data_IF_958738682224
#
_entry.id   IF_958738682224
#
_cell.length_a   1.000
_cell.length_b   1.000
_cell.length_c   1.000
_cell.angle_alpha   90.00
_cell.angle_beta   90.00
_cell.angle_gamma   90.00
#
_symmetry.space_group_name_H-M   'P 1'
#
loop_
_entity.id
_entity.type
_entity.pdbx_description
1 polymer ?
#
# COMPACT_ATOMS: atom_id res chain seq x y z
N UNK A 1 3.52 9.20 -8.93
CA UNK A 1 2.79 8.95 -7.97
C UNK A 1 1.63 8.99 -8.03
N UNK A 2 1.06 10.18 -7.31
CA UNK A 2 0.12 10.94 -7.41
C UNK A 2 -0.63 11.38 -8.35
N UNK A 3 0.53 11.54 -9.56
CA UNK A 3 -0.07 12.39 -10.61
C UNK A 3 -0.25 10.97 -11.61
N UNK A 4 0.45 10.59 -11.60
CA UNK A 4 0.48 9.42 -12.28
C UNK A 4 -0.85 8.16 -12.08
N UNK A 5 -1.56 8.35 -10.93
CA UNK A 5 -3.09 7.49 -9.89
C UNK A 5 -3.67 8.35 -10.58
N UNK A 6 -3.37 10.12 -11.02
CA UNK A 6 -4.79 11.07 -11.22
C UNK A 6 -5.10 10.54 -12.79
N UNK A 7 -4.09 10.80 -13.43
CA UNK A 7 -4.13 10.42 -15.02
C UNK A 7 -4.44 8.88 -14.68
N UNK A 8 -3.94 7.52 -14.51
CA UNK A 8 -4.72 6.45 -14.33
C UNK A 8 -5.74 6.38 -14.03
N UNK A 9 -6.57 7.14 -13.10
CA UNK A 9 -7.97 7.05 -12.59
C UNK A 9 -8.70 8.04 -13.59
N UNK A 10 -7.88 8.71 -14.75
CA UNK A 10 -8.76 9.26 -15.26
C UNK A 10 -9.02 8.37 -16.56
N UNK A 11 -7.74 7.57 -17.14
CA UNK A 11 -8.18 7.16 -18.09
C UNK A 11 -8.93 5.62 -17.68
N UNK A 12 -9.09 5.38 -16.91
CA UNK A 12 -10.09 3.97 -16.13
C UNK A 12 -11.26 4.46 -16.08
N UNK A 13 -11.51 5.64 -15.54
CA UNK A 13 -12.69 6.16 -16.16
C UNK A 13 -13.79 6.24 -17.29
N UNK A 14 -12.82 6.63 -17.91
CA UNK A 14 -12.94 7.16 -19.53
C UNK A 14 -13.43 5.27 -20.23
N UNK A 15 -12.59 4.43 -19.75
CA UNK A 15 -12.81 3.35 -20.27
C UNK A 15 -13.69 2.39 -19.64
N UNK A 16 -14.34 2.81 -18.14
CA UNK A 16 -15.55 2.48 -17.45
C UNK A 16 -17.06 2.78 -17.83
N UNK A 17 -16.76 4.27 -18.10
CA UNK A 17 -17.60 5.05 -19.40
C UNK A 17 -18.60 4.46 -20.55
N UNK A 18 -16.53 3.86 -21.74
CA UNK A 18 -16.80 3.25 -22.63
C UNK A 18 -17.31 1.83 -22.40
N UNK A 19 -16.96 0.91 -21.66
CA UNK A 19 -17.09 -0.18 -21.50
C UNK A 19 -19.08 -0.79 -20.80
N UNK A 20 -19.46 0.42 -20.12
CA UNK A 20 -20.50 0.55 -19.40
C UNK A 20 -20.47 -0.30 -18.32
N UNK A 21 -19.62 -0.13 -17.47
CA UNK A 21 -19.41 -0.91 -15.96
C UNK A 21 -20.70 0.03 -14.73
N UNK A 22 -21.45 -0.78 -14.45
CA UNK A 22 -21.91 -0.43 -13.38
C UNK A 22 -21.49 0.52 -12.21
N UNK A 23 -21.21 1.71 -12.07
CA UNK A 23 -20.61 2.32 -11.15
C UNK A 23 -21.25 2.23 -9.78
N UNK A 24 -20.79 1.25 -9.21
CA UNK A 24 -21.47 1.00 -7.92
C UNK A 24 -20.95 1.69 -6.81
N UNK A 25 -21.44 1.10 -5.71
CA UNK A 25 -21.46 2.00 -4.38
C UNK A 25 -20.27 2.28 -3.97
N UNK A 26 -19.06 0.73 -4.59
CA UNK A 26 -17.97 0.84 -3.99
C UNK A 26 -17.29 1.93 -4.60
N UNK A 27 -16.97 2.69 -5.50
CA UNK A 27 -16.72 3.23 -6.25
C UNK A 27 -16.29 4.97 -5.10
N UNK A 28 -17.08 5.21 -3.90
CA UNK A 28 -17.12 5.84 -3.01
C UNK A 28 -15.90 4.96 -1.86
N UNK A 29 -15.33 4.12 -2.35
CA UNK A 29 -14.32 3.22 -0.97
C UNK A 29 -12.96 3.51 -1.85
N UNK A 30 -12.92 3.94 -3.39
CA UNK A 30 -11.60 4.50 -3.78
C UNK A 30 -10.87 5.26 -3.20
N UNK A 31 -11.06 6.39 -2.54
CA UNK A 31 -10.52 7.40 -1.88
C UNK A 31 -10.15 7.53 -0.61
N UNK A 32 -10.88 6.43 0.10
CA UNK A 32 -10.56 5.54 1.47
C UNK A 32 -9.06 4.25 1.27
N UNK A 33 -9.07 3.98 -0.10
CA UNK A 33 -8.08 2.82 -0.15
C UNK A 33 -6.69 4.06 -0.68
N UNK A 34 -6.82 5.04 -1.42
CA UNK A 34 -6.06 5.99 -1.69
C UNK A 34 -5.36 6.29 -0.57
N UNK A 35 -5.94 6.69 0.49
CA UNK A 35 -5.59 7.57 2.04
C UNK A 35 -4.57 6.32 2.39
N UNK A 36 -4.86 4.76 2.47
CA UNK A 36 -3.88 3.90 3.19
C UNK A 36 -3.18 3.88 2.73
N UNK A 37 -3.15 3.78 1.01
CA UNK A 37 -1.36 3.69 0.12
C UNK A 37 -0.79 4.37 0.38
N UNK A 38 -1.47 6.26 0.64
CA UNK A 38 -0.47 7.50 0.93
C UNK A 38 0.63 7.20 2.52
N UNK A 39 -0.80 6.57 3.13
CA UNK A 39 -0.30 6.33 4.90
C UNK A 39 0.52 5.35 4.90
N UNK A 40 0.34 3.84 4.24
CA UNK A 40 1.46 2.87 4.18
C UNK A 40 3.04 3.50 3.18
N UNK A 41 2.41 4.28 2.27
CA UNK A 41 4.12 5.01 1.67
C UNK A 41 4.97 5.42 2.46
N UNK A 42 3.89 6.51 3.67
CA UNK A 42 4.61 7.65 4.54
C UNK A 42 5.24 7.15 5.20
N UNK A 43 4.54 6.32 5.67
CA UNK A 43 5.29 5.23 6.91
C UNK A 43 6.35 4.45 6.36
N UNK A 44 6.36 3.47 5.65
CA UNK A 44 7.39 2.78 5.26
C UNK A 44 9.00 4.15 4.72
N UNK A 45 8.50 5.13 3.73
CA UNK A 45 9.54 5.85 3.52
C UNK A 45 9.98 6.90 4.82
N UNK A 46 9.11 6.93 5.48
CA UNK A 46 9.82 7.82 7.10
C UNK A 46 11.08 7.10 7.60
N UNK A 47 9.97 5.43 7.90
CA UNK A 47 11.55 4.50 8.19
C UNK A 47 12.50 4.03 7.75
N UNK A 48 12.51 4.02 6.04
CA UNK A 48 13.80 3.73 5.13
C UNK A 48 14.68 5.19 5.24
N UNK A 49 14.05 6.56 5.35
CA UNK A 49 14.52 7.69 5.44
C UNK A 49 15.20 7.69 6.93
N UNK A 50 14.81 7.38 7.71
CA UNK A 50 15.73 7.71 9.36
C UNK A 50 16.89 6.46 9.17
N UNK A 51 16.52 5.37 8.63
CA UNK A 51 17.47 3.96 8.31
C UNK A 51 18.42 4.30 7.64
N UNK A 52 18.28 5.41 6.52
CA UNK A 52 19.40 5.89 5.32
C UNK A 52 20.19 6.97 6.07
N UNK A 53 19.69 7.26 6.64
CA UNK A 53 20.79 8.50 7.45
C UNK A 53 22.05 7.55 8.45
N UNK A 54 21.98 6.35 9.04
CA UNK A 54 22.76 5.80 9.35
C UNK A 54 23.51 4.54 8.68
N UNK A 55 22.93 3.92 7.18
CA UNK A 55 23.13 2.92 6.58
C UNK A 55 22.94 3.71 4.95
N UNK A 56 23.92 3.78 4.55
CA UNK A 56 24.11 4.45 2.91
C UNK A 56 23.80 4.28 2.45
N UNK A 57 24.22 2.20 2.06
CA UNK A 57 23.84 1.63 1.43
C UNK A 57 22.59 0.65 1.08
N UNK A 58 21.51 0.89 1.54
CA UNK A 58 19.87 0.88 1.70
C UNK A 58 19.51 1.59 0.82
N UNK A 59 20.07 2.85 0.71
CA UNK A 59 19.93 3.15 -0.73
C UNK A 59 19.76 2.91 -2.00
N UNK A 60 20.86 1.66 -2.10
CA UNK A 60 21.20 1.17 -3.51
C UNK A 60 20.41 -0.19 -3.55
N UNK A 61 19.97 -0.59 -1.87
CA UNK A 61 19.46 -1.99 -2.08
C UNK A 61 17.90 -1.90 -1.82
N UNK A 62 17.21 -0.58 -2.16
CA UNK A 62 15.66 -0.06 -2.17
C UNK A 62 15.26 -0.55 -3.34
N UNK A 63 15.90 -0.21 -4.69
CA UNK A 63 15.03 -0.77 -6.24
C UNK A 63 14.58 -2.18 -5.74
N UNK A 64 15.42 -3.07 -5.20
CA UNK A 64 15.45 -4.55 -5.13
C UNK A 64 14.63 -4.95 -3.99
N UNK A 65 14.49 -4.02 -2.92
CA UNK A 65 13.14 -4.65 -1.96
C UNK A 65 12.01 -4.58 -2.94
N UNK A 66 12.18 -2.83 -2.97
CA UNK A 66 10.65 -2.72 -3.70
C UNK A 66 9.98 -3.85 -4.37
N UNK A 67 11.27 -3.91 -5.73
CA UNK A 67 10.49 -5.05 -6.41
C UNK A 67 10.31 -6.41 -6.00
N UNK A 68 11.03 -6.92 -5.15
CA UNK A 68 10.78 -8.35 -4.52
C UNK A 68 9.41 -8.36 -3.79
N UNK A 69 9.11 -7.35 -2.66
CA UNK A 69 7.98 -6.78 -2.19
C UNK A 69 6.73 -6.80 -3.44
N UNK A 70 6.70 -6.19 -4.57
CA UNK A 70 6.09 -6.10 -5.63
C UNK A 70 5.58 -7.72 -6.13
N UNK A 71 6.65 -9.10 -5.84
CA UNK A 71 6.26 -9.92 -6.42
C UNK A 71 5.22 -10.44 -5.18
N UNK A 72 5.94 -10.67 -4.04
CA UNK A 72 5.50 -11.23 -2.65
C UNK A 72 3.81 -10.73 -2.51
N UNK A 73 3.68 -9.36 -3.19
CA UNK A 73 2.03 -8.54 -3.20
C UNK A 73 1.40 -9.17 -3.83
N UNK A 74 -0.15 -9.80 -4.14
CA UNK A 74 -1.12 -9.83 -5.14
C UNK A 74 -1.25 -8.40 -6.11
N UNK A 75 0.10 -8.13 -6.91
CA UNK A 75 -0.22 -6.81 -7.28
C UNK A 75 -0.54 -7.34 -9.19
N UNK A 76 0.54 -8.36 -9.13
CA UNK A 76 0.37 -9.17 -11.01
C UNK A 76 -0.55 -10.38 -10.85
N UNK A 77 -1.15 -11.32 -9.66
CA UNK A 77 -1.68 -12.29 -9.85
C UNK A 77 -3.07 -11.87 -8.80
N UNK A 78 -4.18 -12.38 -8.91
CA UNK A 78 -5.04 -12.68 -8.23
C UNK A 78 -4.99 -13.34 -7.21
N UNK A 79 -5.51 -13.20 -5.66
CA UNK A 79 -5.72 -14.04 -4.18
C UNK A 79 -6.11 -15.31 -4.58
N UNK A 80 -6.46 -15.63 -5.68
CA UNK A 80 -7.57 -16.93 -5.45
C UNK A 80 -6.78 -17.87 -5.78
N UNK A 81 -5.56 -17.49 -7.07
CA UNK A 81 -4.60 -18.65 -7.75
C UNK A 81 -3.71 -19.27 -6.44
N UNK A 82 -3.29 -18.44 -4.89
CA UNK A 82 -2.36 -18.98 -3.77
C UNK A 82 -3.62 -19.99 -3.67
N UNK A 83 -2.63 -21.02 -3.27
CA UNK A 83 -3.23 -22.55 -2.40
C UNK A 83 -3.72 -21.54 -0.84
N UNK A 84 -4.38 -22.66 -0.49
CA UNK A 84 -5.12 -21.28 0.92
C UNK A 84 -3.95 -21.70 1.93
N UNK A 85 -3.00 -22.88 2.01
CA UNK A 85 -2.17 -22.56 2.99
C UNK A 85 -1.52 -21.08 3.23
N UNK A 86 -1.30 -20.73 2.47
CA UNK A 86 -0.29 -19.50 2.12
C UNK A 86 -1.32 -18.14 1.99
N UNK A 87 -2.57 -18.36 1.77
CA UNK A 87 -3.32 -16.96 2.13
C UNK A 87 -3.48 -16.20 3.04
N UNK A 88 -2.79 -17.16 4.56
CA UNK A 88 -2.20 -16.61 5.74
C UNK A 88 -1.11 -15.55 5.51
N UNK A 89 0.07 -15.97 4.80
CA UNK A 89 0.88 -14.92 4.82
C UNK A 89 0.45 -13.77 3.57
N UNK A 90 -0.26 -13.91 2.59
CA UNK A 90 -1.00 -12.49 1.90
C UNK A 90 -1.66 -11.79 2.81
N UNK A 91 -2.83 -12.55 3.76
CA UNK A 91 -3.37 -11.32 4.87
C UNK A 91 -2.66 -10.30 5.99
N UNK A 92 -0.98 -10.66 6.11
CA UNK A 92 -0.30 -10.57 6.84
C UNK A 92 0.27 -8.99 5.96
N UNK A 93 0.43 -9.34 4.55
CA UNK A 93 0.78 -7.69 4.16
C UNK A 93 -0.03 -6.82 3.62
N UNK A 94 0.51 -5.76 4.95
CA UNK A 94 -0.34 -4.80 4.42
C UNK A 94 -0.95 -4.15 3.34
N UNK A 95 -0.69 -4.37 2.02
CA UNK A 95 -0.87 -3.98 0.79
C UNK A 95 -1.63 -5.02 0.26
N UNK A 96 -2.01 -6.23 0.88
CA UNK A 96 -2.98 -6.85 0.24
C UNK A 96 -4.00 -6.58 0.17
N UNK A 97 -4.70 -5.86 1.35
CA UNK A 97 -6.35 -5.68 1.35
C UNK A 97 -6.60 -4.41 0.61
N UNK A 98 -4.91 -3.75 0.72
CA UNK A 98 -5.59 -2.61 0.02
C UNK A 98 -5.85 -2.86 -1.35
N UNK A 99 -5.01 -3.66 -2.53
CA UNK A 99 -4.86 -3.85 -3.61
C UNK A 99 -6.36 -4.51 -4.47
N UNK A 100 -6.65 -5.80 -2.85
CA UNK A 100 -7.84 -6.42 -3.48
C UNK A 100 -8.93 -5.31 -2.75
N UNK A 101 -9.00 -4.53 -1.75
CA UNK A 101 -10.40 -3.72 -1.74
C UNK A 101 -9.82 -2.65 -3.39
N UNK A 102 -8.94 -2.25 -3.72
CA UNK A 102 -9.14 -1.27 -4.63
C UNK A 102 -9.45 -2.41 -6.01
N UNK A 103 -9.54 -3.49 -6.32
CA UNK A 103 -9.74 -4.42 -7.50
C UNK A 103 -11.31 -4.57 -6.99
N UNK A 104 -11.83 -5.02 -6.12
CA UNK A 104 -13.06 -5.14 -6.01
C UNK A 104 -13.85 -3.66 -5.73
N UNK A 105 -13.53 -2.60 -5.69
CA UNK A 105 -13.79 -1.45 -5.79
C UNK A 105 -14.08 -0.96 -7.51
N UNK A 106 -13.01 -1.33 -8.64
CA UNK A 106 -12.89 -1.04 -9.36
C UNK A 106 -13.85 -2.08 -10.53
N UNK A 107 -13.73 -3.22 -10.25
CA UNK A 107 -14.55 -4.52 -11.14
C UNK A 107 -15.94 -5.03 -10.99
N UNK A 108 -16.03 -4.66 -9.13
CA UNK A 108 -17.14 -4.77 -8.78
C UNK A 108 -16.90 -6.76 -8.41
N UNK A 109 -17.20 -6.75 -6.90
CA UNK A 109 -16.62 -8.09 -6.45
C UNK A 109 -17.20 -7.89 -4.96
N UNK A 110 -16.52 -9.26 -4.13
CA UNK A 110 -16.84 -9.16 -2.54
C UNK A 110 -15.54 -8.24 -1.75
N UNK A 111 -15.68 -7.57 -0.83
CA UNK A 111 -15.38 -7.19 -0.10
C UNK A 111 -14.73 -8.26 0.71
N UNK A 112 -13.59 -8.38 0.97
CA UNK A 112 -12.90 -9.32 2.11
C UNK A 112 -12.69 -8.03 3.14
N UNK A 113 -13.55 -7.67 3.97
CA UNK A 113 -13.59 -7.03 5.12
C UNK A 113 -12.76 -7.20 6.50
N UNK A 114 -11.96 -8.35 6.38
CA UNK A 114 -11.15 -9.60 7.32
C UNK A 114 -10.01 -8.98 7.14
N UNK A 115 -9.48 -9.40 5.58
CA UNK A 115 -8.18 -9.12 4.87
C UNK A 115 -8.01 -7.60 5.01
N UNK A 116 -9.12 -6.76 4.45
CA UNK A 116 -9.06 -5.24 4.68
C UNK A 116 -8.97 -4.52 5.72
N UNK A 117 -8.95 -5.22 7.04
CA UNK A 117 -8.99 -4.51 8.37
C UNK A 117 -7.74 -5.04 9.37
N UNK A 118 -7.13 -5.83 8.98
CA UNK A 118 -6.30 -6.57 9.13
C UNK A 118 -5.03 -5.79 8.34
N UNK A 119 -5.04 -5.59 7.19
CA UNK A 119 -4.29 -4.28 6.64
C UNK A 119 -3.76 -2.99 6.63
N UNK A 120 -5.11 -2.70 7.14
CA UNK A 120 -5.25 -1.14 7.59
C UNK A 120 -4.91 -0.91 8.78
N UNK A 121 -5.34 -2.04 10.00
CA UNK A 121 -4.58 -1.60 11.45
C UNK A 121 -3.15 -2.11 11.08
N UNK A 122 -2.17 -2.51 10.35
CA UNK A 122 -0.83 -3.22 9.92
C UNK A 122 -0.02 -1.52 9.47
N UNK A 123 -0.69 -1.20 9.14
CA UNK A 123 -0.40 0.07 8.08
C UNK A 123 -0.70 1.52 9.45
N UNK A 124 -1.49 1.56 9.70
CA UNK A 124 -1.81 2.48 10.84
C UNK A 124 -0.45 2.02 11.96
N UNK A 125 -0.14 0.66 12.64
CA UNK A 125 0.95 0.59 13.49
C UNK A 125 2.26 1.04 12.69
N UNK A 126 2.25 0.36 11.56
CA UNK A 126 3.63 0.83 10.77
C UNK A 126 3.93 2.14 10.91
N UNK A 127 2.85 2.78 10.30
CA UNK A 127 3.15 4.50 10.20
C UNK A 127 3.13 4.89 11.52
N UNK A 128 2.24 4.74 12.83
CA UNK A 128 2.80 5.20 13.67
C UNK A 128 4.34 4.41 14.80
N UNK A 129 4.38 3.45 14.09
CA UNK A 129 5.92 3.22 14.82
C UNK A 129 6.94 3.76 13.93
N UNK A 130 6.85 4.00 12.20
CA UNK A 130 7.68 5.06 11.68
C UNK A 130 7.69 6.30 11.88
N UNK A 131 6.87 7.00 12.52
CA UNK A 131 6.94 8.56 13.28
C UNK A 131 7.41 8.53 14.48
N UNK A 132 7.15 7.42 15.41
CA UNK A 132 8.29 7.46 16.51
C UNK A 132 9.77 7.03 16.09
N UNK A 133 10.09 6.07 15.68
CA UNK A 133 11.43 6.15 14.69
C UNK A 133 12.13 6.83 14.76
N UNK A 134 11.51 8.23 13.53
CA UNK A 134 12.04 9.35 12.88
C UNK A 134 11.84 10.60 14.32
N UNK A 135 11.11 10.80 15.00
CA UNK A 135 11.36 11.71 16.00
C UNK A 135 12.14 11.17 16.77
N UNK A 136 12.58 10.24 17.62
CA UNK A 136 13.80 9.97 18.25
C UNK A 136 15.50 9.96 17.32
N UNK A 137 15.04 9.42 15.91
CA UNK A 137 16.33 9.69 15.01
C UNK A 137 16.80 11.29 14.99
N UNK A 138 15.52 11.73 14.83
CA UNK A 138 15.78 13.34 14.72
C UNK A 138 16.64 14.49 16.02
N UNK A 139 16.05 13.79 17.31
CA UNK A 139 15.94 14.02 18.42
C UNK A 139 17.88 13.97 18.50
N UNK A 140 18.47 12.79 18.53
CA UNK A 140 19.79 12.60 18.31
C UNK A 140 20.59 13.19 17.37
N UNK A 141 19.83 13.83 16.40
CA UNK A 141 20.50 14.44 15.17
C UNK A 141 20.81 16.31 15.67
N UNK A 142 19.48 16.64 16.36
CA UNK A 142 19.22 17.81 16.64
C UNK A 142 20.41 18.00 17.78
N UNK A 143 20.74 17.24 18.53
CA UNK A 143 22.11 17.85 20.00
C UNK A 143 23.10 17.37 19.43
N UNK A 144 23.39 17.35 17.98
CA UNK A 144 24.57 16.81 17.55
C UNK A 144 25.30 18.16 16.59
N UNK A 145 24.38 19.64 16.54
CA UNK A 145 24.69 20.82 16.03
C UNK A 145 24.88 21.93 16.89
#
# INVERSE_FOLDING_TARGET
GLVDLAVASVVLIGLALYYRVALTWSLTLLPLFVMLTLLLALGVGMLISALTVRYRDLRHALPFIIQLWMFASPVIYPSGIVPEKWRWVLAINPLTGIIEGFRSALVGGSFDWTTISISTALTVCLFVCSLYVFQRIEETFADLI
#
